data_IF_064051173755
#
_entry.id   IF_064051173755
#
_cell.length_a   1.000
_cell.length_b   1.000
_cell.length_c   1.000
_cell.angle_alpha   90.00
_cell.angle_beta   90.00
_cell.angle_gamma   90.00
#
_symmetry.space_group_name_H-M   'P 1'
#
loop_
_entity.id
_entity.type
_entity.pdbx_description
1 polymer ?
#
# COMPACT_ATOMS: atom_id res chain seq x y z
N UNK A 1 -10.80 -6.91 -12.09
CA UNK A 1 -10.17 -5.66 -11.58
C UNK A 1 -9.44 -6.45 -9.66
N UNK A 2 -8.00 -6.42 -9.91
CA UNK A 2 -7.77 -7.11 -8.62
C UNK A 2 -9.00 -6.39 -7.22
N UNK A 3 -8.83 -7.36 -5.92
CA UNK A 3 -9.41 -6.94 -4.64
C UNK A 3 -8.19 -5.80 -3.68
N UNK A 4 -9.40 -5.27 -3.13
CA UNK A 4 -8.43 -4.32 -2.14
C UNK A 4 -7.69 -4.72 -1.29
N UNK A 5 -7.48 -6.50 -0.94
CA UNK A 5 -6.30 -7.35 -0.39
C UNK A 5 -5.48 -7.70 -1.00
N UNK A 6 -5.38 -7.74 -2.66
CA UNK A 6 -4.40 -7.80 -3.81
C UNK A 6 -3.66 -6.68 -3.86
N UNK A 7 -3.97 -5.35 -3.72
CA UNK A 7 -3.48 -4.40 -3.52
C UNK A 7 -2.30 -3.96 -2.27
N UNK A 8 -3.23 -4.40 -1.29
CA UNK A 8 -2.38 -3.86 0.17
C UNK A 8 -1.51 -4.69 -0.11
N UNK A 9 -1.77 -6.53 0.01
CA UNK A 9 -0.78 -7.27 -0.28
C UNK A 9 0.78 -7.09 -1.20
N UNK A 10 0.38 -6.27 -2.12
CA UNK A 10 1.60 -5.70 -2.97
C UNK A 10 2.29 -4.37 -2.50
N UNK A 11 1.47 -3.73 -2.08
CA UNK A 11 1.88 -2.12 -0.81
C UNK A 11 2.80 -2.48 -0.04
N UNK A 12 2.36 -3.70 0.60
CA UNK A 12 3.14 -4.26 2.43
C UNK A 12 4.74 -4.59 1.78
N UNK A 13 4.58 -5.60 0.07
CA UNK A 13 5.94 -5.86 -0.33
C UNK A 13 6.73 -4.99 -1.39
N UNK A 14 6.63 -3.60 -1.74
CA UNK A 14 6.98 -2.28 -1.57
C UNK A 14 7.92 -1.66 -0.15
N UNK A 15 7.07 -1.77 0.42
CA UNK A 15 7.43 -0.89 1.98
C UNK A 15 8.12 -1.69 2.80
N UNK A 16 8.51 -3.21 2.32
CA UNK A 16 9.44 -3.94 2.55
C UNK A 16 11.12 -3.71 2.09
N UNK A 17 10.68 -3.40 0.50
CA UNK A 17 11.84 -3.34 -0.58
C UNK A 17 12.55 -1.60 -0.32
N UNK A 18 11.76 -1.17 0.10
CA UNK A 18 12.01 0.55 0.02
C UNK A 18 11.62 1.26 1.32
N UNK A 19 12.36 2.46 1.02
CA UNK A 19 12.05 3.59 2.14
C UNK A 19 10.46 3.91 2.54
N UNK A 20 9.41 3.41 2.57
CA UNK A 20 7.99 3.50 2.43
C UNK A 20 7.47 2.95 3.59
N UNK A 21 6.73 3.30 3.99
CA UNK A 21 5.41 2.82 4.93
C UNK A 21 4.33 2.94 4.39
N UNK A 22 3.10 2.27 4.99
CA UNK A 22 1.71 2.30 4.73
C UNK A 22 1.22 3.38 5.63
N UNK A 23 1.08 4.49 4.70
CA UNK A 23 -0.03 5.45 5.82
C UNK A 23 -1.44 5.46 5.80
N UNK A 24 -1.99 5.63 4.97
CA UNK A 24 -3.25 5.10 4.75
C UNK A 24 -4.20 4.05 3.43
N UNK A 25 -5.29 3.63 3.63
CA UNK A 25 -5.54 2.93 2.95
C UNK A 25 -7.15 3.53 2.59
N UNK A 26 -7.70 2.78 1.50
CA UNK A 26 -9.31 2.97 0.55
C UNK A 26 -9.71 1.77 0.34
N UNK A 27 -10.55 1.22 0.97
CA UNK A 27 -10.92 0.09 0.36
C UNK A 27 -11.97 0.55 -0.41
N UNK A 28 -13.00 1.26 -0.62
CA UNK A 28 -13.88 1.33 -1.66
C UNK A 28 -13.58 1.79 -2.79
N UNK A 29 -12.00 2.65 -2.59
CA UNK A 29 -11.20 2.94 -4.33
C UNK A 29 -10.60 1.98 -4.47
N UNK A 30 -9.71 0.75 -3.97
CA UNK A 30 -8.94 0.10 -4.07
C UNK A 30 -7.82 0.22 -3.87
N UNK A 31 -7.35 1.51 -2.90
CA UNK A 31 -6.26 2.67 -2.93
C UNK A 31 -5.24 1.92 -1.63
N UNK A 32 -4.05 2.28 -1.90
CA UNK A 32 -3.18 2.25 -0.42
C UNK A 32 -2.10 3.40 -0.89
N UNK A 33 -2.04 4.34 -0.09
CA UNK A 33 -1.21 5.56 0.05
C UNK A 33 0.10 5.03 1.08
N UNK A 34 1.18 5.39 -0.05
CA UNK A 34 2.22 5.05 1.17
C UNK A 34 3.25 6.14 1.45
N UNK A 35 3.79 6.64 2.02
CA UNK A 35 4.78 7.87 2.80
C UNK A 35 6.16 7.14 3.02
N UNK A 36 6.98 8.31 2.42
CA UNK A 36 8.80 7.72 2.21
C UNK A 36 8.61 8.16 4.11
N UNK A 37 10.00 7.01 4.66
CA UNK A 37 10.50 7.61 5.96
C UNK A 37 10.97 8.43 5.91
N UNK A 38 11.41 9.54 6.19
CA UNK A 38 12.02 10.90 6.14
C UNK A 38 13.25 10.71 7.53
#
# INVERSE_FOLDING_TARGET
MPEHSDVRAFAEKIAEHCDYTVKDESPASRVVCLERKI
#
